data_IF_436542843028
#
_entry.id   IF_436542843028
#
_cell.length_a   1.000
_cell.length_b   1.000
_cell.length_c   1.000
_cell.angle_alpha   90.00
_cell.angle_beta   90.00
_cell.angle_gamma   90.00
#
_symmetry.space_group_name_H-M   'P 1'
#
loop_
_entity.id
_entity.type
_entity.pdbx_description
1 polymer ?
#
# COMPACT_ATOMS: atom_id res chain seq x y z
N UNK A 1 -18.04 -12.47 -18.16
CA UNK A 1 -18.47 -12.54 -16.89
C UNK A 1 -18.50 -14.69 -16.41
N UNK A 2 -18.66 -15.30 -17.67
CA UNK A 2 -18.39 -17.02 -16.81
C UNK A 2 -16.48 -17.14 -16.52
N UNK A 3 -15.82 -16.67 -17.35
CA UNK A 3 -14.59 -16.63 -16.56
C UNK A 3 -14.36 -16.47 -15.24
N UNK A 4 -15.29 -15.37 -14.95
CA UNK A 4 -14.83 -15.10 -13.65
C UNK A 4 -15.59 -16.11 -12.93
N UNK A 5 -16.89 -16.02 -12.97
CA UNK A 5 -17.51 -17.29 -12.12
C UNK A 5 -16.94 -19.24 -12.13
N UNK A 6 -16.14 -19.07 -13.14
CA UNK A 6 -15.58 -20.19 -13.10
C UNK A 6 -13.91 -20.29 -12.46
N UNK A 7 -13.18 -18.85 -12.24
CA UNK A 7 -12.40 -18.86 -11.92
C UNK A 7 -12.72 -19.13 -10.49
N UNK A 8 -13.58 -18.83 -9.86
CA UNK A 8 -14.30 -18.75 -8.18
C UNK A 8 -14.41 -19.56 -7.80
N UNK A 9 -15.34 -20.47 -8.87
CA UNK A 9 -16.15 -21.80 -8.24
C UNK A 9 -14.31 -22.58 -8.09
N UNK A 10 -13.58 -22.52 -9.65
CA UNK A 10 -12.28 -23.58 -8.85
C UNK A 10 -11.61 -23.19 -7.95
N UNK A 11 -11.58 -22.32 -7.67
CA UNK A 11 -10.68 -21.66 -6.23
C UNK A 11 -11.59 -21.62 -4.92
N UNK A 12 -12.93 -21.62 -4.79
CA UNK A 12 -13.82 -22.28 -3.83
C UNK A 12 -13.34 -23.81 -3.61
N UNK A 13 -13.43 -24.41 -5.04
CA UNK A 13 -12.98 -25.76 -4.56
C UNK A 13 -12.31 -26.36 -4.13
N UNK A 14 -10.84 -25.47 -4.73
CA UNK A 14 -9.74 -25.96 -4.72
C UNK A 14 -9.29 -26.00 -2.89
N UNK A 15 -9.50 -24.45 -2.25
CA UNK A 15 -9.53 -24.31 -0.84
C UNK A 15 -10.31 -25.28 0.27
N UNK A 16 -11.91 -25.74 -0.50
CA UNK A 16 -12.30 -26.09 0.77
C UNK A 16 -11.89 -27.88 0.18
N UNK A 17 -11.66 -28.25 -0.71
CA UNK A 17 -10.87 -29.70 -0.89
C UNK A 17 -9.22 -29.50 -0.21
N UNK A 18 -8.56 -29.00 -0.05
CA UNK A 18 -7.37 -28.74 0.62
C UNK A 18 -8.02 -29.02 2.36
N UNK A 19 -9.24 -28.02 2.61
CA UNK A 19 -9.31 -28.72 4.31
C UNK A 19 -9.86 -29.95 4.29
N UNK A 20 -10.63 -30.64 3.60
CA UNK A 20 -11.10 -31.73 3.34
C UNK A 20 -10.16 -32.83 3.46
N UNK A 21 -8.84 -32.84 2.69
CA UNK A 21 -7.43 -33.68 2.93
C UNK A 21 -6.64 -33.74 4.23
N UNK A 22 -6.81 -32.19 5.01
CA UNK A 22 -6.11 -32.23 5.95
C UNK A 22 -7.49 -33.06 7.17
N UNK A 23 -8.71 -32.73 7.34
CA UNK A 23 -9.86 -33.50 7.63
C UNK A 23 -9.89 -34.98 7.61
N UNK A 24 -9.37 -35.48 6.09
CA UNK A 24 -9.29 -37.09 6.06
C UNK A 24 -7.60 -37.40 6.45
N UNK A 25 -7.03 -36.71 7.11
CA UNK A 25 -5.65 -37.22 7.69
C UNK A 25 -5.59 -37.07 8.82
N UNK A 26 -6.56 -36.08 9.56
CA UNK A 26 -6.74 -36.13 11.01
C UNK A 26 -7.33 -37.56 11.23
N UNK A 27 -8.65 -37.40 10.72
CA UNK A 27 -9.68 -38.76 10.74
C UNK A 27 -8.48 -40.42 10.91
N UNK A 28 -7.47 -40.27 10.04
CA UNK A 28 -6.71 -41.36 9.74
C UNK A 28 -6.09 -41.44 11.04
N UNK A 29 -5.80 -40.43 11.71
CA UNK A 29 -5.13 -40.52 13.30
C UNK A 29 -6.00 -41.12 14.46
N UNK A 30 -7.12 -40.48 14.22
CA UNK A 30 -7.97 -40.85 15.57
C UNK A 30 -8.59 -41.99 14.92
N UNK A 31 -8.95 -42.65 14.08
CA UNK A 31 -9.66 -44.07 13.60
C UNK A 31 -8.44 -45.07 14.37
N UNK A 32 -7.34 -44.69 14.21
CA UNK A 32 -6.31 -45.47 15.28
C UNK A 32 -6.35 -46.10 16.69
N UNK A 33 -7.35 -44.60 17.46
CA UNK A 33 -7.98 -44.87 18.88
C UNK A 33 -9.27 -46.12 19.06
N UNK A 34 -10.20 -45.61 17.72
CA UNK A 34 -10.94 -46.65 17.79
C UNK A 34 -10.91 -47.89 17.71
N UNK A 35 -9.91 -48.45 17.37
CA UNK A 35 -9.02 -49.69 17.29
C UNK A 35 -8.94 -50.04 18.87
N UNK A 36 -9.03 -49.36 19.90
CA UNK A 36 -9.07 -50.09 21.23
C UNK A 36 -10.76 -50.33 21.52
N UNK A 37 -11.97 -50.33 20.92
CA UNK A 37 -13.33 -50.43 20.96
C UNK A 37 -13.52 -51.90 20.26
N UNK A 38 -12.47 -52.17 19.65
CA UNK A 38 -13.02 -53.43 18.71
C UNK A 38 -13.71 -53.44 17.92
N UNK A 39 -13.65 -52.07 17.27
CA UNK A 39 -14.14 -51.78 15.86
C UNK A 39 -13.80 -52.01 14.55
N UNK A 40 -14.08 -52.17 13.71
CA UNK A 40 -12.79 -52.72 12.52
C UNK A 40 -12.78 -50.84 12.13
N UNK A 41 -10.99 -50.75 12.10
CA UNK A 41 -10.98 -49.06 12.07
C UNK A 41 -11.14 -48.71 10.66
N UNK A 42 -10.72 -50.00 9.40
CA UNK A 42 -11.34 -49.53 8.39
C UNK A 42 -12.64 -49.19 7.99
N UNK A 43 -13.58 -49.62 9.12
CA UNK A 43 -15.30 -49.38 8.24
C UNK A 43 -15.41 -48.49 8.85
N UNK A 44 -15.15 -47.91 10.44
CA UNK A 44 -15.08 -46.56 10.72
C UNK A 44 -14.24 -45.06 9.93
N UNK A 45 -13.56 -45.34 9.48
CA UNK A 45 -13.04 -44.80 8.23
C UNK A 45 -13.63 -44.29 7.01
N UNK A 46 -14.13 -45.35 6.81
CA UNK A 46 -15.32 -44.94 5.62
C UNK A 46 -16.39 -44.63 6.05
N UNK A 47 -16.93 -44.82 6.99
CA UNK A 47 -18.07 -44.34 7.03
C UNK A 47 -18.05 -43.34 7.18
N UNK A 48 -16.96 -42.60 8.39
CA UNK A 48 -17.22 -40.93 8.81
C UNK A 48 -16.39 -40.25 7.47
N UNK A 49 -15.21 -41.16 6.74
CA UNK A 49 -14.76 -40.60 5.80
C UNK A 49 -15.72 -39.87 4.46
N UNK A 50 -17.28 -40.70 4.28
CA UNK A 50 -17.82 -40.22 3.23
C UNK A 50 -18.58 -39.23 3.74
N UNK A 51 -19.09 -39.21 5.29
CA UNK A 51 -19.71 -37.71 6.15
C UNK A 51 -19.00 -37.19 5.99
N UNK A 52 -17.69 -36.71 6.04
CA UNK A 52 -17.02 -35.37 5.80
C UNK A 52 -17.28 -35.29 4.50
N UNK A 53 -17.00 -35.55 3.67
CA UNK A 53 -17.51 -35.71 1.93
C UNK A 53 -18.94 -34.98 1.55
N UNK A 54 -19.72 -35.97 2.09
CA UNK A 54 -21.09 -35.20 1.88
C UNK A 54 -21.20 -33.62 2.54
N UNK A 55 -20.79 -33.05 3.50
CA UNK A 55 -20.53 -31.99 4.16
C UNK A 55 -19.62 -31.15 3.23
N UNK A 56 -18.32 -31.42 2.72
CA UNK A 56 -17.93 -30.95 1.70
C UNK A 56 -18.32 -30.07 0.47
N UNK A 57 -19.20 -31.48 -0.19
CA UNK A 57 -20.28 -31.08 -1.28
C UNK A 57 -21.45 -30.54 -0.99
N UNK A 58 -21.93 -29.98 0.61
CA UNK A 58 -22.82 -29.03 0.46
C UNK A 58 -22.24 -27.88 0.48
N UNK A 59 -21.23 -28.04 1.46
CA UNK A 59 -20.17 -26.56 1.78
C UNK A 59 -20.20 -25.73 0.88
N UNK A 60 -19.51 -26.45 -0.64
CA UNK A 60 -19.04 -25.90 -1.83
C UNK A 60 -20.34 -25.54 -2.27
N UNK A 61 -21.12 -26.26 -2.24
CA UNK A 61 -22.38 -25.91 -3.08
C UNK A 61 -22.88 -24.78 -2.90
N UNK A 62 -23.22 -24.83 -1.20
CA UNK A 62 -23.36 -23.40 -0.65
C UNK A 62 -22.15 -21.87 -0.81
N UNK A 63 -21.17 -22.04 -0.97
CA UNK A 63 -20.63 -21.03 -1.34
C UNK A 63 -20.04 -20.87 -2.46
N UNK A 64 -20.16 -21.62 -3.59
CA UNK A 64 -20.58 -21.27 -4.57
C UNK A 64 -21.59 -20.39 -4.87
N UNK A 65 -23.04 -21.05 -4.97
CA UNK A 65 -24.28 -20.19 -4.64
C UNK A 65 -24.11 -18.68 -4.31
N UNK A 66 -23.19 -18.73 -2.65
CA UNK A 66 -23.29 -17.70 -2.23
C UNK A 66 -22.86 -16.52 -2.59
N UNK A 67 -21.83 -16.86 -2.92
CA UNK A 67 -20.98 -16.08 -4.23
C UNK A 67 -21.44 -15.56 -5.17
N UNK A 68 -22.01 -16.52 -5.94
CA UNK A 68 -23.07 -15.95 -7.59
C UNK A 68 -24.09 -15.26 -7.27
N UNK A 69 -24.32 -15.11 -6.28
CA UNK A 69 -25.79 -14.43 -5.66
C UNK A 69 -25.47 -13.10 -4.87
N UNK A 70 -24.28 -13.00 -4.09
CA UNK A 70 -24.35 -11.75 -3.81
C UNK A 70 -22.57 -11.29 -3.28
N UNK A 71 -21.66 -11.60 -4.60
CA UNK A 71 -20.96 -11.54 -4.98
C UNK A 71 -20.85 -9.53 -5.92
N UNK A 72 -20.61 -8.70 -5.03
CA UNK A 72 -20.71 -7.50 -5.83
C UNK A 72 -18.98 -7.29 -6.17
N UNK A 73 -18.48 -7.56 -7.27
CA UNK A 73 -17.74 -7.19 -8.17
C UNK A 73 -17.03 -5.61 -8.24
N UNK A 74 -16.27 -5.10 -7.17
CA UNK A 74 -15.51 -3.96 -7.38
C UNK A 74 -14.42 -4.55 -8.28
N UNK A 75 -15.06 -3.77 -9.28
CA UNK A 75 -14.59 -3.29 -10.67
C UNK A 75 -13.67 -1.96 -10.40
N UNK A 76 -12.44 -1.88 -10.01
CA UNK A 76 -11.68 -1.15 -9.75
C UNK A 76 -11.83 -0.25 -10.91
N UNK A 77 -12.65 0.25 -10.82
CA UNK A 77 -13.18 1.74 -11.71
C UNK A 77 -11.91 2.60 -11.79
N UNK A 78 -10.70 2.74 -13.13
CA UNK A 78 -9.53 3.60 -12.82
C UNK A 78 -9.69 4.88 -11.98
N UNK A 79 -8.47 4.29 -11.00
CA UNK A 79 -7.56 5.57 -10.54
C UNK A 79 -8.11 6.68 -10.92
N UNK A 80 -8.85 7.47 -10.62
CA UNK A 80 -9.08 8.86 -11.44
C UNK A 80 -8.02 9.52 -10.50
N UNK A 81 -7.19 9.89 -11.34
CA UNK A 81 -5.92 10.98 -10.67
C UNK A 81 -6.53 12.40 -9.65
N UNK A 82 -5.76 11.82 -8.48
CA UNK A 82 -7.17 12.75 -7.50
C UNK A 82 -6.70 14.08 -8.35
N UNK A 83 -7.69 14.81 -7.94
CA UNK A 83 -7.74 16.19 -8.79
C UNK A 83 -7.02 17.09 -7.75
N UNK A 84 -5.91 17.53 -7.99
CA UNK A 84 -5.14 18.33 -7.11
C UNK A 84 -5.98 19.29 -6.61
N UNK A 85 -7.26 19.47 -5.52
CA UNK A 85 -7.66 20.61 -5.13
C UNK A 85 -6.40 21.44 -5.09
N UNK A 86 -6.49 22.60 -5.64
CA UNK A 86 -5.74 24.14 -5.38
C UNK A 86 -6.76 24.56 -4.33
N UNK A 87 -6.06 24.24 -2.90
CA UNK A 87 -5.83 25.00 -2.08
C UNK A 87 -6.35 26.58 -2.02
N UNK A 88 -7.39 26.89 -1.96
CA UNK A 88 -6.96 28.58 -2.18
C UNK A 88 -6.96 29.12 -1.09
N UNK A 89 -5.94 29.69 -1.05
CA UNK A 89 -5.11 30.06 0.23
C UNK A 89 -5.56 31.54 0.58
N UNK A 90 -6.81 32.30 -0.10
CA UNK A 90 -6.52 33.47 0.19
C UNK A 90 -7.82 34.08 0.87
N UNK A 91 -8.13 33.22 1.43
CA UNK A 91 -8.56 33.73 3.17
C UNK A 91 -7.81 32.61 4.23
N UNK A 92 -6.34 32.32 4.23
CA UNK A 92 -5.82 32.28 5.50
C UNK A 92 -5.24 33.40 5.80
N UNK A 93 -6.02 33.80 6.95
CA UNK A 93 -5.25 35.69 7.25
C UNK A 93 -4.23 34.41 8.72
N UNK A 94 -3.26 34.90 8.88
CA UNK A 94 -2.24 34.35 9.50
C UNK A 94 -2.54 35.67 10.72
N UNK A 95 -2.27 35.39 11.95
CA UNK A 95 -2.35 36.50 12.86
C UNK A 95 -1.83 37.07 12.77
N UNK A 96 -1.56 38.31 11.98
CA UNK A 96 -0.77 39.45 12.24
C UNK A 96 -1.45 40.24 13.61
N UNK A 97 -1.56 39.83 14.43
CA UNK A 97 -1.42 40.11 15.76
C UNK A 97 -0.44 40.14 16.81
N UNK A 98 0.33 38.41 16.43
CA UNK A 98 1.72 38.47 16.98
C UNK A 98 2.71 39.19 16.33
N UNK A 99 2.77 39.68 15.32
CA UNK A 99 3.53 40.41 14.55
C UNK A 99 3.88 41.77 15.01
N UNK A 100 2.63 41.82 15.37
CA UNK A 100 2.45 43.89 15.66
C UNK A 100 3.01 43.88 17.31
N UNK A 101 3.23 42.75 17.95
CA UNK A 101 4.11 42.64 19.37
C UNK A 101 5.64 42.67 19.24
N UNK A 102 5.95 41.61 18.05
CA UNK A 102 7.31 41.87 17.90
C UNK A 102 7.96 43.29 16.89
N UNK A 103 7.04 44.10 16.38
CA UNK A 103 7.11 45.20 15.74
C UNK A 103 7.49 46.51 16.18
N UNK A 104 7.17 46.49 17.46
CA UNK A 104 7.07 47.72 18.53
C UNK A 104 8.14 47.67 19.18
N UNK A 105 9.07 47.01 19.65
CA UNK A 105 10.78 46.79 20.20
C UNK A 105 11.58 47.78 18.83
N UNK A 106 11.72 47.56 17.42
CA UNK A 106 12.84 48.02 16.88
C UNK A 106 12.41 49.02 16.41
N UNK A 107 11.28 50.06 16.41
CA UNK A 107 10.82 51.27 15.44
C UNK A 107 11.77 52.23 16.29
N UNK A 108 13.14 52.64 17.08
CA UNK A 108 14.01 53.36 17.30
C UNK A 108 14.56 54.05 16.56
N UNK A 109 14.96 53.48 15.57
CA UNK A 109 16.08 54.19 14.62
C UNK A 109 15.78 53.96 13.25
N UNK A 110 14.95 54.85 12.58
CA UNK A 110 14.24 55.21 10.88
C UNK A 110 13.96 56.65 10.49
N UNK A 111 15.03 57.54 10.28
CA UNK A 111 14.97 58.55 9.49
C UNK A 111 15.34 57.87 8.21
N UNK A 112 14.93 58.48 7.14
CA UNK A 112 14.66 57.46 6.19
C UNK A 112 16.44 57.90 4.99
N UNK A 113 16.69 56.69 3.91
CA UNK A 113 17.10 56.91 3.18
C UNK A 113 16.99 55.50 1.26
N UNK A 114 16.69 56.30 0.48
CA UNK A 114 16.23 55.51 -0.44
C UNK A 114 16.48 54.31 -0.89
N UNK A 115 15.54 53.16 -2.29
CA UNK A 115 15.76 52.26 -2.37
C UNK A 115 17.25 51.54 -3.16
N UNK A 116 18.15 51.07 -2.57
CA UNK A 116 18.70 50.67 -3.62
C UNK A 116 18.03 49.65 -5.15
N UNK A 117 18.70 49.66 -6.25
CA UNK A 117 18.60 48.67 -7.01
C UNK A 117 19.61 47.80 -7.11
N UNK A 118 19.47 46.59 -7.79
CA UNK A 118 20.05 45.38 -7.39
C UNK A 118 20.84 45.07 -8.52
N UNK A 119 22.31 44.77 -8.59
CA UNK A 119 22.97 44.64 -9.44
C UNK A 119 22.58 43.34 -10.48
N UNK A 120 22.75 43.40 -11.71
CA UNK A 120 23.15 41.65 -12.82
C UNK A 120 24.81 41.68 -12.54
N UNK A 121 24.93 40.29 -11.90
CA UNK A 121 26.82 39.73 -12.19
C UNK A 121 26.57 39.52 -13.39
N UNK A 122 28.06 40.45 -14.43
CA UNK A 122 28.44 39.97 -15.12
C UNK A 122 29.14 39.21 -15.94
N UNK A 123 29.80 38.03 -14.49
CA UNK A 123 30.46 36.99 -14.78
C UNK A 123 29.85 35.67 -14.83
N UNK A 124 30.37 35.15 -16.15
CA UNK A 124 29.46 33.64 -16.35
C UNK A 124 30.42 33.00 -14.97
N UNK A 125 29.40 32.14 -14.43
CA UNK A 125 29.42 30.93 -12.75
C UNK A 125 30.00 29.72 -13.66
N UNK A 126 31.65 29.82 -13.16
CA UNK A 126 32.58 28.47 -13.31
C UNK A 126 31.32 27.20 -12.79
N UNK A 127 31.39 26.27 -13.37
CA UNK A 127 30.76 25.09 -13.24
C UNK A 127 31.71 24.16 -11.82
N UNK A 128 31.54 22.96 -11.61
CA UNK A 128 31.58 22.57 -10.65
C UNK A 128 33.32 21.36 -11.28
N UNK A 129 33.35 21.01 -12.38
CA UNK A 129 33.59 20.97 -13.18
C UNK A 129 34.69 21.16 -14.44
N UNK A 130 34.63 22.36 -14.44
CA UNK A 130 35.28 23.32 -15.38
C UNK A 130 36.97 23.57 -15.01
N UNK A 131 38.12 23.77 -15.69
CA UNK A 131 39.23 24.13 -15.39
C UNK A 131 39.09 25.66 -14.22
N UNK A 132 39.90 25.11 -13.47
CA UNK A 132 39.69 26.33 -12.16
C UNK A 132 40.39 27.96 -12.87
N UNK A 133 39.20 29.10 -12.95
CA UNK A 133 40.08 30.31 -13.84
C UNK A 133 41.27 30.64 -12.81
N UNK A 134 42.30 29.78 -11.48
CA UNK A 134 43.22 29.83 -11.10
C UNK A 134 44.54 29.55 -11.84
N UNK A 135 43.89 29.15 -13.05
CA UNK A 135 45.21 28.88 -14.28
C UNK A 135 45.61 27.43 -13.49
N UNK A 136 45.46 27.15 -12.71
CA UNK A 136 46.54 25.43 -11.98
C UNK A 136 46.05 24.20 -12.88
N UNK A 137 45.32 23.84 -13.82
CA UNK A 137 45.21 22.59 -15.12
C UNK A 137 44.28 21.94 -14.36
N UNK A 138 43.35 21.83 -12.70
CA UNK A 138 43.06 21.00 -12.29
C UNK A 138 40.89 21.38 -12.59
N UNK A 139 40.56 20.45 -12.38
CA UNK A 139 38.84 20.80 -11.87
C UNK A 139 38.73 21.70 -11.27
N UNK A 140 37.75 22.60 -11.25
CA UNK A 140 37.49 23.81 -9.95
C UNK A 140 36.97 22.75 -8.53
N UNK A 141 36.13 21.73 -8.44
CA UNK A 141 36.08 20.24 -7.34
C UNK A 141 37.59 20.45 -6.70
N UNK A 142 38.62 20.16 -7.59
CA UNK A 142 39.53 19.75 -6.87
C UNK A 142 40.85 20.60 -6.25
N UNK A 143 40.08 21.88 -7.13
CA UNK A 143 41.02 23.70 -6.59
C UNK A 143 40.35 24.49 -5.41
N UNK A 144 39.65 25.17 -5.87
CA UNK A 144 38.86 25.79 -5.52
C UNK A 144 37.75 25.54 -4.73
N UNK A 145 37.08 24.74 -5.40
CA UNK A 145 35.72 23.96 -4.89
C UNK A 145 35.33 22.78 -3.96
N UNK A 146 36.47 22.76 -3.50
CA UNK A 146 36.31 21.73 -1.82
C UNK A 146 35.15 22.41 -1.17
#
# INVERSE_FOLDING_TARGET
>A
MSDIEKTITLALIDENWKEHLRNMDELKDSVQAASFEQKDPLVIYKMEAYKLFEELVNKVNRDVCGYLLLGDLVIQQEVKEARVQKTDLSKVRTSREEEAQRAAAENVSRKPIEKPETFIRQETKVGRNDPCPCGSGKKFKQCHGK
#
